data_IF_688133300529
#
_entry.id   IF_688133300529
#
_cell.length_a   1.000
_cell.length_b   1.000
_cell.length_c   1.000
_cell.angle_alpha   90.00
_cell.angle_beta   90.00
_cell.angle_gamma   90.00
#
_symmetry.space_group_name_H-M   'P 1'
#
loop_
_entity.id
_entity.type
_entity.pdbx_description
1 polymer ?
#
# COMPACT_ATOMS: atom_id res chain seq x y z
N UNK A 1 -5.20 4.27 -0.68
CA UNK A 1 -5.37 2.90 -1.91
C UNK A 1 -6.55 3.34 -3.05
N UNK A 2 -8.20 3.19 -1.72
CA UNK A 2 -9.37 3.41 -2.99
C UNK A 2 -9.39 4.86 -4.16
N UNK A 3 -9.06 5.71 -3.24
CA UNK A 3 -8.48 7.35 -3.99
C UNK A 3 -8.13 7.13 -5.20
N UNK A 4 -6.90 6.20 -5.11
CA UNK A 4 -5.65 6.20 -6.09
C UNK A 4 -6.56 5.16 -7.91
N UNK A 5 -7.42 4.16 -7.24
CA UNK A 5 -8.17 3.49 -7.93
C UNK A 5 -8.71 4.01 -8.92
N UNK A 6 -10.06 5.12 -7.93
CA UNK A 6 -11.13 5.75 -8.83
C UNK A 6 -10.43 6.80 -9.87
N UNK A 7 -9.11 7.82 -9.32
CA UNK A 7 -8.63 8.40 -9.73
C UNK A 7 -8.30 7.95 -11.65
N UNK A 8 -7.78 6.51 -11.83
CA UNK A 8 -7.57 5.65 -12.50
C UNK A 8 -9.06 5.30 -13.31
N UNK A 9 -10.31 5.03 -13.02
CA UNK A 9 -11.69 4.94 -13.49
C UNK A 9 -11.43 3.31 -13.17
N UNK A 10 -10.82 2.79 -12.61
CA UNK A 10 -11.27 1.35 -12.72
C UNK A 10 -12.15 1.20 -10.82
N UNK A 11 -12.94 -0.03 -11.64
CA UNK A 11 -13.71 -0.32 -10.61
C UNK A 11 -13.03 -1.01 -9.63
N UNK A 12 -13.25 -1.75 -8.03
CA UNK A 12 -12.68 -2.42 -7.66
C UNK A 12 -12.93 -3.95 -8.01
N UNK A 13 -13.80 -4.62 -9.16
CA UNK A 13 -13.44 -5.34 -9.83
C UNK A 13 -12.66 -5.54 -10.90
N UNK A 14 -12.09 -4.40 -11.86
CA UNK A 14 -10.86 -4.63 -12.42
C UNK A 14 -9.63 -4.39 -12.10
N UNK A 15 -9.67 -3.63 -10.95
CA UNK A 15 -8.44 -3.58 -10.10
C UNK A 15 -8.01 -5.39 -9.39
N UNK A 16 -8.72 -5.80 -9.13
CA UNK A 16 -8.89 -7.04 -8.77
C UNK A 16 -8.88 -8.26 -10.07
N UNK A 17 -9.40 -7.93 -11.08
CA UNK A 17 -8.60 -8.81 -12.34
C UNK A 17 -7.08 -8.17 -12.62
N UNK A 18 -6.92 -7.24 -12.49
CA UNK A 18 -5.65 -6.67 -13.13
C UNK A 18 -4.54 -7.51 -12.02
N UNK A 19 -4.59 -7.63 -11.29
CA UNK A 19 -4.04 -7.91 -9.84
C UNK A 19 -4.29 -9.69 -9.60
N UNK A 20 -4.94 -10.45 -10.21
CA UNK A 20 -5.19 -11.61 -10.12
C UNK A 20 -5.91 -11.97 -8.59
N UNK A 21 -6.45 -11.34 -8.31
CA UNK A 21 -6.99 -12.09 -7.08
C UNK A 21 -8.54 -11.55 -6.64
N UNK A 22 -9.42 -11.84 -6.05
CA UNK A 22 -10.94 -11.30 -5.77
C UNK A 22 -10.91 -10.10 -5.52
N UNK A 23 -11.84 -9.21 -5.63
CA UNK A 23 -12.61 -7.66 -5.29
C UNK A 23 -12.71 -7.87 -3.88
N UNK A 24 -12.88 -9.08 -2.96
CA UNK A 24 -13.20 -9.10 -1.72
C UNK A 24 -11.81 -8.61 -0.81
N UNK A 25 -10.57 -9.44 -1.41
CA UNK A 25 -9.16 -8.86 -0.99
C UNK A 25 -8.74 -7.40 -1.76
N UNK A 26 -8.92 -7.34 -2.67
CA UNK A 26 -9.37 -5.68 -3.32
C UNK A 26 -9.98 -4.86 -2.18
N UNK A 27 -10.82 -5.10 -2.19
CA UNK A 27 -11.59 -4.32 -0.82
C UNK A 27 -11.35 -4.26 0.99
N UNK A 28 -10.56 -5.59 1.55
CA UNK A 28 -9.87 -5.80 2.60
C UNK A 28 -8.90 -4.64 2.43
N UNK A 29 -7.94 -4.61 1.34
CA UNK A 29 -6.69 -3.92 1.08
C UNK A 29 -7.30 -2.27 1.25
N UNK A 30 -8.53 -1.91 0.30
CA UNK A 30 -8.89 -0.73 0.68
C UNK A 30 -9.24 0.23 1.95
N UNK A 31 -9.70 -0.90 2.48
CA UNK A 31 -9.77 -0.73 4.04
C UNK A 31 -8.98 -0.64 4.68
N UNK A 32 -7.56 -1.23 5.00
CA UNK A 32 -6.68 -1.42 5.63
C UNK A 32 -6.75 -2.61 6.79
N UNK A 33 -7.68 -3.60 6.14
CA UNK A 33 -7.95 -4.86 7.63
C UNK A 33 -7.01 -5.91 7.48
N UNK A 34 -6.11 -5.96 6.07
CA UNK A 34 -5.38 -6.78 6.24
C UNK A 34 -3.48 -6.18 5.35
N UNK A 35 -2.44 -6.04 5.81
CA UNK A 35 -1.76 -5.67 5.48
C UNK A 35 -1.10 -6.22 4.10
N UNK A 36 -0.36 -5.75 3.52
CA UNK A 36 0.49 -5.47 1.90
C UNK A 36 2.01 -6.10 2.78
N UNK A 37 2.30 -7.78 1.09
CA UNK A 37 4.04 -7.39 1.40
C UNK A 37 4.17 -6.51 0.28
N UNK A 38 5.87 -5.37 0.46
CA UNK A 38 6.39 -5.11 -0.69
C UNK A 38 5.94 -5.52 -1.76
N UNK A 39 6.19 -6.86 -1.88
CA UNK A 39 5.77 -6.95 -3.69
C UNK A 39 4.56 -6.86 -4.17
N UNK A 40 3.99 -7.05 -3.44
CA UNK A 40 2.51 -6.99 -3.66
C UNK A 40 1.83 -5.56 -3.38
N UNK A 41 2.68 -4.51 -2.88
CA UNK A 41 2.29 -2.82 -3.05
C UNK A 41 3.18 -2.69 -4.63
N UNK A 42 4.26 -3.32 -4.89
CA UNK A 42 4.83 -2.89 -6.30
C UNK A 42 3.84 -3.61 -7.44
N UNK A 43 2.93 -4.72 -7.49
CA UNK A 43 2.15 -5.22 -8.43
C UNK A 43 1.12 -3.58 -8.27
N UNK A 44 0.75 -3.93 -7.05
CA UNK A 44 -0.73 -2.19 -6.52
C UNK A 44 -0.14 -1.40 -7.64
N UNK A 45 1.23 -0.90 -7.91
CA UNK A 45 1.52 0.48 -8.59
C UNK A 45 1.88 -0.56 -9.62
N UNK A 46 2.12 -0.94 -10.37
CA UNK A 46 1.86 -1.24 -11.50
C UNK A 46 0.65 -0.88 -12.52
N UNK A 47 -0.42 -2.25 -11.64
CA UNK A 47 -1.45 -2.09 -11.67
C UNK A 47 -2.45 -0.46 -11.99
N UNK A 48 -1.97 0.24 -11.32
CA UNK A 48 -2.68 1.49 -10.88
C UNK A 48 -1.45 2.67 -11.86
N UNK A 49 -0.70 2.04 -12.59
CA UNK A 49 0.58 2.88 -14.02
C UNK A 49 1.06 3.91 -12.80
N UNK A 50 0.87 3.82 -11.41
CA UNK A 50 1.90 4.97 -10.17
C UNK A 50 3.38 4.17 -10.42
N UNK A 51 4.26 5.44 -9.82
CA UNK A 51 5.53 5.48 -9.59
C UNK A 51 5.48 4.63 -8.31
N UNK A 52 5.97 3.50 -8.14
CA UNK A 52 6.43 3.20 -6.62
C UNK A 52 6.58 4.15 -5.52
N UNK A 53 8.03 4.92 -6.20
CA UNK A 53 8.86 5.74 -5.25
C UNK A 53 7.68 7.04 -5.24
N UNK A 54 7.34 7.37 -5.82
CA UNK A 54 5.80 8.32 -5.78
C UNK A 54 5.17 8.22 -4.74
N UNK A 55 4.54 7.06 -4.74
CA UNK A 55 3.54 6.69 -3.79
C UNK A 55 4.25 6.41 -2.68
N UNK A 56 5.52 5.95 -2.10
CA UNK A 56 6.07 5.71 -1.39
C UNK A 56 6.14 7.41 -0.57
N UNK A 57 6.67 7.78 -1.19
CA UNK A 57 7.34 9.41 -0.70
C UNK A 57 5.84 10.04 -0.46
N UNK A 58 4.59 9.87 -0.94
CA UNK A 58 3.30 10.22 -0.42
C UNK A 58 2.62 9.61 0.78
N UNK A 59 3.04 8.34 0.92
CA UNK A 59 2.83 7.78 2.45
C UNK A 59 4.05 8.18 3.77
N UNK A 60 5.10 8.64 3.47
CA UNK A 60 6.00 9.34 4.16
C UNK A 60 6.07 10.79 4.53
N UNK A 61 5.49 11.55 3.68
CA UNK A 61 4.69 12.80 3.84
C UNK A 61 3.70 13.00 4.89
N UNK A 62 2.95 11.92 4.34
CA UNK A 62 1.25 11.79 5.11
C UNK A 62 2.03 11.29 6.64
N UNK A 63 3.16 10.40 7.05
CA UNK A 63 3.38 9.78 8.51
C UNK A 63 3.92 11.25 9.14
N UNK A 64 4.83 12.07 8.09
CA UNK A 64 5.44 13.05 8.83
C UNK A 64 4.73 13.99 9.35
N UNK A 65 3.92 14.72 8.31
CA UNK A 65 2.38 15.22 8.93
C UNK A 65 1.65 15.07 10.54
N UNK A 66 1.19 13.72 10.39
CA UNK A 66 0.72 13.55 11.50
C UNK A 66 1.83 13.26 12.56
N UNK A 67 3.03 12.80 12.72
CA UNK A 67 3.99 12.45 13.62
C UNK A 67 4.93 13.94 14.13
N UNK A 68 5.00 14.28 13.67
CA UNK A 68 5.75 16.29 13.40
C UNK A 68 7.26 15.42 13.16
N UNK A 69 7.76 15.61 12.18
CA UNK A 69 9.14 14.85 11.81
C UNK A 69 9.91 14.70 12.74
N UNK A 70 9.73 13.52 13.15
CA UNK A 70 10.24 12.41 14.48
C UNK A 70 10.66 11.45 13.39
N UNK A 71 12.04 11.37 13.21
CA UNK A 71 12.59 10.28 11.94
C UNK A 71 12.67 8.78 12.80
N UNK A 72 12.61 9.00 14.07
CA UNK A 72 12.81 7.24 15.11
C UNK A 72 11.55 6.44 14.27
N UNK A 73 10.24 7.26 14.45
CA UNK A 73 8.72 6.39 14.06
C UNK A 73 8.66 5.85 13.12
N UNK A 74 9.75 6.25 12.02
CA UNK A 74 9.52 5.69 10.97
C UNK A 74 10.25 4.71 10.38
N UNK A 75 11.43 4.69 11.06
CA UNK A 75 12.61 3.48 10.69
C UNK A 75 12.17 2.29 11.98
N UNK A 76 11.05 2.80 12.95
CA UNK A 76 10.42 1.65 13.83
C UNK A 76 9.31 0.79 12.94
N UNK A 77 8.62 2.08 11.94
CA UNK A 77 7.11 1.36 11.45
C UNK A 77 7.82 0.18 9.77
N UNK A 78 8.89 0.64 9.15
CA UNK A 78 9.46 -0.09 8.02
C UNK A 78 10.56 -1.25 8.31
N UNK A 79 11.17 -1.47 9.62
CA UNK A 79 11.97 -2.40 10.68
C UNK A 79 11.20 -3.35 11.10
N UNK A 80 9.91 -3.41 11.49
CA UNK A 80 9.54 -3.83 12.34
C UNK A 80 8.90 -5.13 11.45
N UNK A 81 8.96 -5.31 9.91
CA UNK A 81 8.79 -6.31 9.17
C UNK A 81 9.79 -7.43 9.14
N UNK A 82 10.89 -8.12 9.82
CA UNK A 82 11.86 -8.73 9.47
C UNK A 82 11.99 -9.52 10.43
N UNK A 83 11.13 -9.60 11.48
CA UNK A 83 11.21 -10.58 13.28
C UNK A 83 10.12 -11.66 13.88
N UNK A 84 9.28 -11.93 12.66
CA UNK A 84 8.44 -12.75 12.97
C UNK A 84 7.92 -13.95 12.07
N UNK A 85 8.91 -14.56 12.00
CA UNK A 85 8.45 -16.23 11.55
C UNK A 85 9.51 -17.33 10.65
N UNK A 86 10.64 -17.37 11.12
CA UNK A 86 11.47 -18.54 10.86
C UNK A 86 12.04 -19.48 12.11
N UNK A 87 10.91 -20.01 12.97
CA UNK A 87 10.74 -21.11 13.09
C UNK A 87 9.67 -22.05 13.16
#
# INVERSE_FOLDING_TARGET
MKRLRKERGLSGKELANLLYISQQQISRYERGTVNFTIDFLFEICAALKISFLDFINGIISIIQEEHGSNPKILKKLLLTTEQEHFF
#
